data_IF_577087554766
#
_entry.id   IF_577087554766
#
_cell.length_a   1.000
_cell.length_b   1.000
_cell.length_c   1.000
_cell.angle_alpha   90.00
_cell.angle_beta   90.00
_cell.angle_gamma   90.00
#
_symmetry.space_group_name_H-M   'P 1'
#
loop_
_entity.id
_entity.type
_entity.pdbx_description
1 polymer ?
#
# COMPACT_ATOMS: atom_id res chain seq x y z
N UNK A 1 -3.77 -41.00 -3.24
CA UNK A 1 -3.99 -39.19 -2.84
C UNK A 1 -2.98 -38.63 -3.86
N UNK A 2 -4.18 -37.72 -4.20
CA UNK A 2 -3.73 -36.46 -5.12
C UNK A 2 -2.68 -35.04 -4.30
N UNK A 3 -1.85 -35.14 -5.29
CA UNK A 3 -1.05 -33.94 -4.65
C UNK A 3 -1.74 -32.54 -4.29
N UNK A 4 -3.05 -32.45 -5.25
CA UNK A 4 -3.80 -31.19 -4.60
C UNK A 4 -4.75 -31.48 -3.21
N UNK A 5 -5.35 -32.22 -3.22
CA UNK A 5 -5.58 -32.29 -1.69
C UNK A 5 -3.84 -31.57 -0.45
N UNK A 6 -2.76 -31.72 -0.80
CA UNK A 6 -2.07 -31.36 0.17
C UNK A 6 -1.77 -30.20 -0.15
N UNK A 7 -1.69 -29.94 -1.48
CA UNK A 7 -1.16 -28.23 -1.56
C UNK A 7 -2.90 -27.65 -2.27
N UNK A 8 -3.39 -27.07 -1.45
CA UNK A 8 -4.77 -26.50 -1.29
C UNK A 8 -4.48 -24.45 -1.35
N UNK A 9 -5.22 -24.20 -1.87
CA UNK A 9 -5.84 -22.64 -1.55
C UNK A 9 -6.02 -22.75 0.08
N UNK A 10 -7.03 -22.96 0.83
CA UNK A 10 -7.11 -23.34 2.01
C UNK A 10 -5.66 -23.36 3.09
N UNK A 11 -4.58 -24.35 2.62
CA UNK A 11 -3.77 -24.69 3.43
C UNK A 11 -2.82 -23.72 3.15
N UNK A 12 -2.80 -22.85 2.18
CA UNK A 12 -1.48 -21.76 2.25
C UNK A 12 -1.75 -20.58 2.57
N UNK A 13 -3.35 -20.16 2.57
CA UNK A 13 -4.25 -19.17 3.48
C UNK A 13 -4.17 -19.43 4.70
N UNK A 14 -3.96 -20.34 5.43
CA UNK A 14 -3.85 -21.00 6.76
C UNK A 14 -2.14 -20.38 7.39
N UNK A 15 -1.28 -21.39 6.22
CA UNK A 15 -0.03 -21.28 6.75
C UNK A 15 0.77 -19.92 6.79
N UNK A 16 0.15 -18.90 5.43
CA UNK A 16 0.37 -17.45 5.57
C UNK A 16 -0.45 -16.91 6.75
N UNK A 17 -1.47 -17.24 7.22
CA UNK A 17 -2.05 -16.23 8.66
C UNK A 17 -1.70 -16.81 9.91
N UNK A 18 -0.71 -17.53 9.99
CA UNK A 18 -0.02 -18.26 11.01
C UNK A 18 1.05 -18.03 11.06
N UNK A 19 1.91 -17.16 10.56
CA UNK A 19 2.98 -16.54 10.35
C UNK A 19 2.90 -15.36 11.26
N UNK A 20 4.14 -15.06 12.13
CA UNK A 20 3.85 -14.12 13.02
C UNK A 20 3.87 -12.80 11.70
N UNK A 21 3.54 -11.80 12.31
CA UNK A 21 3.16 -10.35 11.71
C UNK A 21 4.74 -9.79 11.94
N UNK A 22 5.36 -9.04 10.54
CA UNK A 22 6.51 -8.07 10.69
C UNK A 22 5.74 -6.95 10.20
N UNK A 23 6.06 -5.94 11.63
CA UNK A 23 5.69 -4.57 11.08
C UNK A 23 6.86 -3.33 10.77
N UNK A 24 6.31 -3.27 9.57
CA UNK A 24 7.76 -1.94 8.81
C UNK A 24 7.13 -0.75 9.74
N UNK A 25 8.48 0.12 9.65
CA UNK A 25 8.52 1.34 10.19
C UNK A 25 7.19 2.70 9.56
N UNK A 26 6.96 2.48 8.02
CA UNK A 26 5.85 2.68 7.08
C UNK A 26 4.27 2.49 7.82
N UNK A 27 4.14 0.64 8.28
CA UNK A 27 3.28 0.47 8.60
C UNK A 27 2.98 1.07 9.93
N UNK A 28 3.73 0.96 11.34
CA UNK A 28 3.09 2.01 12.45
C UNK A 28 2.95 3.18 11.65
N UNK A 29 3.41 4.26 11.41
CA UNK A 29 3.06 5.26 10.39
C UNK A 29 1.68 6.00 9.97
N UNK A 30 1.53 4.48 8.98
CA UNK A 30 0.63 4.27 8.04
C UNK A 30 -0.43 3.23 8.31
N UNK A 31 -1.01 2.67 9.15
CA UNK A 31 -1.96 1.67 9.51
C UNK A 31 -2.34 0.90 8.46
N UNK A 32 -2.85 -0.70 7.95
CA UNK A 32 -3.45 -0.72 6.69
C UNK A 32 -4.63 -0.95 7.06
N UNK A 33 -5.59 -0.59 6.45
CA UNK A 33 -7.12 -0.25 6.27
C UNK A 33 -7.76 -1.17 4.69
N UNK A 34 -8.48 -1.92 4.94
CA UNK A 34 -9.00 -2.82 4.25
C UNK A 34 -10.30 -1.99 3.33
N UNK A 35 -10.46 -1.84 2.12
CA UNK A 35 -11.43 -1.32 1.72
C UNK A 35 -12.25 -2.14 0.49
N UNK A 36 -13.51 -1.93 0.43
CA UNK A 36 -14.24 -3.36 -0.88
C UNK A 36 -14.01 -2.51 -1.71
N UNK A 37 -13.75 -1.51 -2.47
CA UNK A 37 -13.82 -0.90 -3.87
C UNK A 37 -12.10 -0.37 -4.31
N UNK A 38 -12.14 0.01 -5.47
CA UNK A 38 -10.86 0.69 -5.50
C UNK A 38 -10.59 1.92 -5.53
N UNK A 39 -11.94 2.58 -5.85
CA UNK A 39 -12.32 4.12 -5.86
C UNK A 39 -12.09 4.82 -4.70
N UNK A 40 -11.05 5.47 -4.50
CA UNK A 40 -10.56 6.62 -3.03
C UNK A 40 -11.70 7.96 -3.42
N UNK A 41 -12.36 7.88 -3.01
CA UNK A 41 -13.08 9.68 -3.29
C UNK A 41 -12.82 10.65 -2.14
N UNK A 42 -11.78 11.34 -1.96
CA UNK A 42 -11.20 12.32 -1.36
C UNK A 42 -12.34 13.75 -1.59
N UNK A 43 -12.95 13.61 -0.62
CA UNK A 43 -13.37 15.38 -0.18
C UNK A 43 -13.13 16.39 0.33
N UNK A 44 -12.10 16.96 -0.23
CA UNK A 44 -11.38 17.97 0.60
C UNK A 44 -12.21 19.13 1.04
N UNK A 45 -12.99 18.59 1.76
CA UNK A 45 -13.88 19.76 2.76
C UNK A 45 -12.87 20.28 3.58
N UNK A 46 -13.21 21.78 3.56
CA UNK A 46 -12.87 22.93 4.07
C UNK A 46 -13.24 22.78 5.44
N UNK A 47 -12.33 22.48 6.49
CA UNK A 47 -12.55 22.39 8.00
C UNK A 47 -13.98 23.32 8.18
N UNK A 48 -15.11 23.05 8.73
CA UNK A 48 -16.25 24.17 9.20
C UNK A 48 -15.72 25.31 9.53
N UNK A 49 -15.15 26.39 8.88
CA UNK A 49 -14.72 27.77 9.12
C UNK A 49 -15.88 28.57 9.22
N UNK A 50 -16.85 28.57 10.32
CA UNK A 50 -17.58 29.51 10.66
C UNK A 50 -18.08 30.75 9.76
N UNK A 51 -18.81 30.94 8.57
CA UNK A 51 -19.19 31.66 7.79
C UNK A 51 -19.73 32.86 8.31
N UNK A 52 -19.61 34.54 8.39
CA UNK A 52 -20.14 35.19 8.56
C UNK A 52 -21.39 35.01 7.94
N UNK A 53 -22.39 35.51 8.91
CA UNK A 53 -23.77 35.77 8.31
C UNK A 53 -23.75 37.36 7.51
N UNK A 54 -24.22 37.15 5.96
CA UNK A 54 -24.63 38.19 5.71
C UNK A 54 -26.09 39.15 5.98
N UNK A 55 -25.71 40.39 6.21
CA UNK A 55 -26.96 41.36 7.07
C UNK A 55 -27.91 41.50 5.83
N UNK A 56 -28.74 40.94 6.73
CA UNK A 56 -30.31 41.56 5.51
C UNK A 56 -31.10 42.47 6.39
N UNK A 57 -31.70 43.27 5.53
CA UNK A 57 -32.99 43.97 5.55
C UNK A 57 -34.07 43.59 6.02
N UNK A 58 -34.89 44.68 6.78
CA UNK A 58 -35.95 43.99 6.79
C UNK A 58 -37.07 44.08 5.64
N UNK A 59 -38.07 43.37 5.53
CA UNK A 59 -38.99 43.28 4.17
C UNK A 59 -38.70 42.75 3.19
N UNK A 60 -37.45 41.77 3.32
CA UNK A 60 -36.55 41.28 2.08
C UNK A 60 -36.72 39.80 2.09
N UNK A 61 -37.57 39.08 0.70
CA UNK A 61 -37.35 37.94 0.95
C UNK A 61 -35.38 37.17 1.13
N UNK A 62 -35.89 36.31 1.92
CA UNK A 62 -34.56 35.40 2.55
C UNK A 62 -33.88 35.04 0.91
N UNK A 63 -32.73 35.56 0.74
CA UNK A 63 -31.70 34.91 0.30
C UNK A 63 -31.32 34.02 0.26
N UNK A 64 -31.69 32.66 -0.40
CA UNK A 64 -31.36 31.42 -0.41
C UNK A 64 -30.13 31.29 -0.55
N UNK A 65 -29.15 30.44 0.88
CA UNK A 65 -27.70 30.21 0.08
C UNK A 65 -27.81 29.50 -0.74
N UNK A 66 -26.72 29.03 -2.02
CA UNK A 66 -26.44 28.07 -2.76
C UNK A 66 -25.68 27.17 -1.75
N UNK A 67 -25.78 25.97 -1.24
CA UNK A 67 -25.43 24.77 -1.04
C UNK A 67 -24.13 24.58 -1.58
N UNK A 68 -22.99 25.65 -2.35
CA UNK A 68 -21.77 24.95 -2.96
C UNK A 68 -20.71 25.46 -2.36
N UNK A 69 -20.56 24.75 -0.56
CA UNK A 69 -18.86 24.64 -0.87
C UNK A 69 -19.11 23.78 -1.82
N UNK A 70 -17.74 24.49 -2.45
CA UNK A 70 -17.39 23.77 -3.86
C UNK A 70 -16.79 22.76 -2.99
N UNK A 71 -17.22 21.23 -2.85
CA UNK A 71 -16.43 20.10 -2.55
C UNK A 71 -15.88 19.96 -3.73
N UNK A 72 -14.46 20.14 -3.73
CA UNK A 72 -13.55 19.30 -4.56
C UNK A 72 -13.76 18.42 -4.69
N UNK A 73 -14.29 16.84 -5.16
CA UNK A 73 -14.14 15.65 -4.78
C UNK A 73 -13.07 15.44 -6.05
N UNK A 74 -11.84 15.10 -5.00
CA UNK A 74 -11.42 14.25 -6.13
C UNK A 74 -10.84 12.83 -5.72
N UNK A 75 -12.00 12.09 -7.01
CA UNK A 75 -11.82 10.76 -7.30
C UNK A 75 -10.61 10.26 -8.19
N UNK A 76 -9.92 9.18 -7.57
CA UNK A 76 -8.93 8.22 -7.76
C UNK A 76 -8.92 7.27 -7.56
N UNK A 77 -8.04 6.39 -8.37
CA UNK A 77 -8.30 4.39 -8.38
C UNK A 77 -7.11 4.39 -7.81
N UNK A 78 -7.13 3.01 -6.74
CA UNK A 78 -6.10 2.21 -6.42
C UNK A 78 -5.24 1.62 -7.33
N UNK A 79 -3.81 1.64 -7.48
CA UNK A 79 -3.30 0.64 -8.39
C UNK A 79 -3.18 -0.41 -8.03
N UNK A 80 -3.60 -1.81 -8.95
CA UNK A 80 -4.00 -2.87 -8.95
C UNK A 80 -2.09 -4.08 -9.36
N UNK A 81 -2.34 -4.41 -8.36
CA UNK A 81 -0.81 -5.24 -8.57
C UNK A 81 -1.35 -7.19 -8.56
N UNK A 82 -0.57 -7.68 -8.91
CA UNK A 82 -0.79 -8.89 -9.61
C UNK A 82 0.34 -9.93 -9.83
N UNK A 83 0.86 -10.87 -9.35
CA UNK A 83 1.61 -11.94 -9.52
C UNK A 83 1.19 -13.48 -9.27
N UNK A 84 1.67 -14.20 -9.66
CA UNK A 84 1.49 -15.66 -9.39
C UNK A 84 3.44 -16.43 -10.03
N UNK A 85 2.80 -17.23 -9.00
CA UNK A 85 3.95 -18.72 -8.89
C UNK A 85 3.68 -19.81 -9.57
N UNK A 86 4.44 -20.26 -10.11
CA UNK A 86 3.96 -22.10 -11.60
C UNK A 86 4.38 -22.86 -9.99
N UNK A 87 3.73 -24.03 -9.50
CA UNK A 87 4.48 -25.08 -9.51
C UNK A 87 4.93 -25.99 -10.30
N UNK A 88 6.25 -26.23 -10.37
CA UNK A 88 6.95 -26.95 -11.01
C UNK A 88 6.70 -27.79 -11.14
N UNK A 89 7.05 -28.72 -12.50
CA UNK A 89 7.14 -30.27 -12.29
C UNK A 89 7.74 -31.29 -11.54
N UNK A 90 9.54 -30.69 -11.59
CA UNK A 90 10.29 -31.66 -10.60
C UNK A 90 9.86 -31.35 -9.56
N UNK A 91 9.16 -30.65 -8.94
CA UNK A 91 8.90 -30.05 -7.52
C UNK A 91 7.48 -31.10 -7.38
N UNK A 92 6.99 -31.54 -7.92
CA UNK A 92 5.48 -32.25 -7.90
C UNK A 92 6.26 -33.79 -8.42
N UNK A 93 7.09 -34.19 -8.85
CA UNK A 93 7.67 -35.67 -9.03
C UNK A 93 8.35 -35.92 -7.85
N UNK A 94 8.96 -34.81 -7.25
CA UNK A 94 9.78 -35.52 -5.88
C UNK A 94 8.44 -35.44 -4.64
N UNK A 95 7.57 -34.81 -4.81
CA UNK A 95 6.46 -35.13 -3.92
C UNK A 95 5.83 -36.37 -4.28
N UNK A 96 5.32 -36.84 -5.16
CA UNK A 96 5.11 -38.28 -5.64
C UNK A 96 5.65 -39.22 -5.61
N UNK A 97 7.16 -38.92 -5.81
CA UNK A 97 8.29 -39.53 -4.33
C UNK A 97 8.33 -40.10 -3.75
N UNK A 98 7.81 -38.86 -2.50
CA UNK A 98 8.02 -39.22 -0.95
C UNK A 98 7.09 -39.44 -0.45
N UNK A 99 5.67 -39.56 -1.05
CA UNK A 99 4.32 -39.98 -0.92
C UNK A 99 4.50 -41.59 -1.02
N UNK A 100 5.29 -42.00 -2.45
CA UNK A 100 5.30 -43.49 -2.72
C UNK A 100 6.14 -44.11 -1.48
N UNK A 101 7.48 -43.53 -0.81
CA UNK A 101 8.19 -43.86 -0.08
C UNK A 101 8.05 -43.35 1.37
N UNK A 102 6.69 -43.33 1.44
CA UNK A 102 6.15 -42.95 2.98
C UNK A 102 7.01 -42.00 4.07
N UNK A 103 7.57 -40.94 3.59
CA UNK A 103 8.87 -40.19 3.66
C UNK A 103 7.79 -38.80 4.36
N UNK A 104 7.28 -39.01 5.64
CA UNK A 104 6.68 -37.74 6.17
C UNK A 104 7.62 -36.71 5.78
N UNK A 105 8.88 -36.71 6.47
CA UNK A 105 10.16 -35.79 6.69
C UNK A 105 10.02 -34.56 5.32
N UNK A 106 10.22 -35.46 4.47
CA UNK A 106 10.60 -35.57 2.70
C UNK A 106 9.43 -34.45 2.32
N UNK A 107 7.98 -35.10 2.54
CA UNK A 107 7.11 -34.81 2.30
C UNK A 107 7.02 -33.23 2.73
N UNK A 108 6.64 -32.81 4.38
CA UNK A 108 6.80 -31.58 4.99
C UNK A 108 7.93 -30.92 4.33
N UNK A 109 8.96 -31.41 3.64
CA UNK A 109 10.07 -30.26 3.42
C UNK A 109 9.97 -29.48 2.18
N UNK A 110 9.03 -30.78 1.24
CA UNK A 110 8.80 -30.22 -0.50
C UNK A 110 7.34 -29.19 -0.02
N UNK A 111 6.44 -29.23 0.63
CA UNK A 111 5.21 -28.65 1.09
C UNK A 111 6.19 -27.45 1.75
N UNK A 112 6.77 -27.27 2.79
CA UNK A 112 6.97 -26.11 3.21
C UNK A 112 7.71 -25.14 1.93
N UNK A 113 8.54 -26.02 1.36
CA UNK A 113 9.50 -24.60 0.33
C UNK A 113 8.38 -24.01 -0.52
N UNK A 114 7.37 -24.98 -1.12
CA UNK A 114 6.21 -24.51 -2.02
C UNK A 114 5.66 -23.29 -1.60
N UNK A 115 4.87 -23.68 0.20
CA UNK A 115 4.52 -22.60 0.90
C UNK A 115 5.61 -20.96 1.06
N UNK A 116 6.53 -21.40 0.74
CA UNK A 116 7.16 -20.09 1.16
C UNK A 116 7.71 -19.59 -0.21
N UNK A 117 7.52 -19.75 -1.19
CA UNK A 117 7.57 -19.39 -2.10
C UNK A 117 5.95 -18.55 -2.45
N UNK A 118 4.94 -19.09 -2.27
CA UNK A 118 3.91 -18.57 -2.13
C UNK A 118 4.03 -17.35 -0.86
N UNK A 119 4.60 -17.56 0.34
CA UNK A 119 4.30 -16.16 1.14
C UNK A 119 5.30 -15.16 0.34
N UNK A 120 6.49 -15.72 -0.04
CA UNK A 120 7.60 -14.46 -0.40
C UNK A 120 6.26 -13.70 -1.66
N UNK A 121 5.63 -13.75 -2.14
CA UNK A 121 4.72 -13.06 -3.02
C UNK A 121 3.68 -12.27 -1.85
N UNK A 122 3.18 -12.57 -0.85
CA UNK A 122 2.68 -11.93 0.07
C UNK A 122 3.28 -10.81 0.56
N UNK A 123 4.65 -11.49 1.09
CA UNK A 123 5.79 -10.32 1.46
C UNK A 123 6.10 -9.20 0.40
N UNK A 124 6.21 -9.41 -1.15
CA UNK A 124 6.52 -8.74 -2.16
C UNK A 124 5.59 -7.48 -2.35
N UNK A 125 4.24 -8.14 -1.87
CA UNK A 125 2.60 -6.99 -1.95
C UNK A 125 3.16 -5.98 -0.76
N UNK A 126 3.47 -6.47 0.25
CA UNK A 126 3.98 -5.96 1.70
C UNK A 126 4.88 -4.93 1.47
N UNK A 127 6.11 -5.29 1.10
CA UNK A 127 7.73 -4.57 0.87
C UNK A 127 6.71 -3.44 -0.37
N UNK A 128 5.64 -3.30 -1.24
CA UNK A 128 5.31 -2.29 -2.30
C UNK A 128 4.36 -1.48 -1.47
N UNK A 129 3.90 -1.86 -0.75
CA UNK A 129 2.93 -1.12 0.27
C UNK A 129 3.60 -0.40 1.16
N UNK A 130 5.50 -0.66 1.88
CA UNK A 130 5.93 -0.04 2.30
C UNK A 130 6.79 1.09 1.25
N UNK A 131 7.39 0.59 -0.07
CA UNK A 131 7.74 1.34 -1.14
C UNK A 131 6.84 2.77 -0.99
N UNK A 132 5.81 2.14 -1.28
CA UNK A 132 4.37 3.51 -1.77
C UNK A 132 4.69 4.20 -0.45
N UNK A 133 4.70 4.09 0.93
CA UNK A 133 4.79 4.42 2.08
C UNK A 133 5.77 5.56 2.13
N UNK A 134 7.08 5.16 1.79
CA UNK A 134 8.32 5.99 1.86
C UNK A 134 8.47 6.81 0.51
N UNK A 135 8.05 6.51 -0.37
CA UNK A 135 8.00 7.48 -1.27
C UNK A 135 7.29 8.63 -1.09
N UNK A 136 6.14 8.28 -0.31
CA UNK A 136 4.92 9.39 0.04
C UNK A 136 6.00 10.25 1.09
N UNK A 137 6.72 9.62 1.99
CA UNK A 137 7.07 10.51 2.91
C UNK A 137 8.86 11.21 2.08
N UNK A 138 9.60 10.57 1.44
CA UNK A 138 10.58 10.90 0.70
C UNK A 138 10.26 12.08 -0.39
N UNK A 139 9.78 11.83 -1.25
CA UNK A 139 10.01 12.56 -2.34
C UNK A 139 8.64 14.02 -2.63
N UNK A 140 8.34 14.14 -1.30
CA UNK A 140 7.29 15.14 -0.54
C UNK A 140 5.73 15.09 -1.32
N UNK A 141 5.51 13.85 -1.07
CA UNK A 141 3.98 13.47 -1.25
C UNK A 141 3.84 13.05 -2.70
N UNK A 142 4.71 12.15 -3.39
CA UNK A 142 4.77 11.76 -4.81
C UNK A 142 4.62 10.18 -4.84
N UNK A 143 4.31 9.75 -4.86
CA UNK A 143 4.43 8.21 -5.06
C UNK A 143 4.69 7.86 -6.64
N UNK A 144 5.32 7.55 -7.44
CA UNK A 144 6.19 6.99 -9.09
C UNK A 144 6.64 5.52 -8.81
N UNK A 145 5.90 4.44 -9.64
CA UNK A 145 6.24 3.38 -9.34
C UNK A 145 5.73 3.28 -10.97
N UNK A 146 6.92 3.27 -11.97
CA UNK A 146 6.93 3.36 -13.16
C UNK A 146 7.95 1.72 -13.46
N UNK A 147 6.89 0.81 -14.43
CA UNK A 147 7.33 -0.44 -14.49
C UNK A 147 6.34 -0.84 -16.45
N UNK A 148 7.00 -1.64 -16.51
CA UNK A 148 6.71 -2.10 -18.20
C UNK A 148 5.05 -2.54 -18.39
N UNK A 149 4.78 -3.07 -17.32
CA UNK A 149 3.03 -3.66 -17.07
C UNK A 149 1.96 -2.55 -16.73
N UNK A 150 3.11 -1.07 -16.64
CA UNK A 150 2.24 0.07 -15.92
C UNK A 150 2.76 0.92 -14.87
N UNK A 151 2.50 2.39 -15.04
CA UNK A 151 2.36 2.85 -14.08
C UNK A 151 1.51 3.69 -13.27
N UNK A 152 2.24 3.75 -12.08
CA UNK A 152 1.75 4.18 -11.32
C UNK A 152 2.22 5.86 -10.13
N UNK A 153 1.44 6.77 -11.27
CA UNK A 153 1.61 8.12 -10.64
C UNK A 153 1.14 9.13 -9.76
N UNK A 154 0.88 9.42 -8.42
CA UNK A 154 0.19 9.84 -7.56
C UNK A 154 0.69 10.51 -6.91
N UNK A 155 0.33 12.57 -6.87
CA UNK A 155 0.56 13.38 -5.87
C UNK A 155 -0.47 13.55 -5.30
N UNK A 156 0.12 13.72 -3.52
CA UNK A 156 -0.77 14.54 -2.62
C UNK A 156 -0.68 15.64 -2.68
N UNK A 157 -0.47 16.55 -2.83
CA UNK A 157 -0.18 17.95 -3.43
C UNK A 157 0.76 18.41 -1.95
N UNK A 158 1.42 17.83 -1.47
CA UNK A 158 2.40 18.42 -0.22
C UNK A 158 2.77 19.73 -0.54
N UNK A 159 2.68 20.85 0.35
CA UNK A 159 2.98 22.14 -0.19
C UNK A 159 4.65 21.97 -0.31
N UNK A 160 5.18 23.52 -1.17
CA UNK A 160 6.89 23.37 -1.56
C UNK A 160 7.19 23.26 0.08
N UNK A 161 6.67 24.11 0.63
CA UNK A 161 7.45 24.37 2.18
C UNK A 161 7.73 23.26 3.14
N UNK A 162 7.38 21.71 2.37
CA UNK A 162 7.61 20.40 3.42
C UNK A 162 8.83 19.57 2.38
N UNK A 163 8.99 20.84 1.38
CA UNK A 163 10.03 19.92 0.27
C UNK A 163 11.58 20.52 0.50
N UNK A 164 11.88 20.61 1.85
CA UNK A 164 13.47 21.63 1.79
C UNK A 164 14.12 21.16 1.25
N UNK A 165 15.51 21.51 0.50
CA UNK A 165 16.28 21.15 0.06
C UNK A 165 17.39 22.20 0.71
N UNK A 166 18.45 21.11 1.24
CA UNK A 166 19.40 22.29 2.01
C UNK A 166 20.64 22.76 0.91
N UNK A 167 20.55 24.05 0.75
CA UNK A 167 21.81 25.06 0.22
C UNK A 167 22.22 26.05 0.22
N UNK A 168 23.36 26.18 0.14
CA UNK A 168 24.38 27.55 0.30
C UNK A 168 25.15 26.82 1.70
N UNK A 169 25.05 27.74 3.09
CA UNK A 169 25.72 27.35 3.95
C UNK A 169 25.25 25.95 4.84
N UNK A 170 23.53 26.31 5.16
CA UNK A 170 22.92 24.83 5.78
C UNK A 170 23.26 23.53 5.18
N UNK A 171 24.30 23.27 4.01
CA UNK A 171 24.33 21.65 3.83
C UNK A 171 25.51 21.18 4.75
N UNK A 172 24.88 20.22 4.97
CA UNK A 172 26.14 19.84 5.96
C UNK A 172 27.41 19.10 5.63
N UNK A 173 27.70 19.59 4.44
CA UNK A 173 29.04 19.52 3.50
C UNK A 173 30.10 20.64 3.74
N UNK A 174 28.97 21.62 4.64
CA UNK A 174 30.10 22.81 5.41
C UNK A 174 30.21 22.83 6.46
N UNK A 175 31.88 22.42 6.84
CA UNK A 175 31.84 21.69 8.17
C UNK A 175 31.91 23.52 9.22
N UNK A 176 31.97 24.83 8.46
CA UNK A 176 32.60 25.73 9.18
C UNK A 176 31.24 26.57 9.59
N UNK A 177 30.20 26.84 8.80
CA UNK A 177 29.07 27.26 8.83
C UNK A 177 27.83 26.70 8.71
N UNK A 178 27.50 25.12 8.88
CA UNK A 178 26.73 24.23 9.19
C UNK A 178 25.98 24.04 10.55
N UNK A 179 25.21 24.33 10.83
CA UNK A 179 24.36 23.95 12.50
C UNK A 179 23.48 22.78 12.08
N UNK A 180 24.05 21.87 12.43
CA UNK A 180 23.54 20.98 12.73
C UNK A 180 22.10 20.27 13.32
#
# INVERSE_FOLDING_TARGET
>A
MDWRDIINVKEIATYITELAPETTIGEALFPRKKQLGMELKYIKGAKQKPVVLRPSTFDVAVKVRALKAQVDEVTKDMPFFKESVMINEKDRQDLLLALQANNQELINAIVLKIFDNYNDLVDGGDMQMERMRMQLLSDGGVISIVSEDGDVVFDFGVSAAHKEVLSGTSKWSDTVNSNP
#
